data_IF_866716408092
#
_entry.id   IF_866716408092
#
_cell.length_a   1.000
_cell.length_b   1.000
_cell.length_c   1.000
_cell.angle_alpha   90.00
_cell.angle_beta   90.00
_cell.angle_gamma   90.00
#
_symmetry.space_group_name_H-M   'P 1'
#
loop_
_entity.id
_entity.type
_entity.pdbx_description
1 polymer ?
#
# COMPACT_ATOMS: atom_id res chain seq x y z
N UNK A 1 -35.88 14.37 59.14
CA UNK A 1 -35.69 12.73 58.66
C UNK A 1 -35.74 13.47 56.93
N UNK A 2 -34.83 14.16 56.46
CA UNK A 2 -35.02 14.25 55.68
C UNK A 2 -33.82 14.22 54.17
N UNK A 3 -32.41 14.13 54.95
CA UNK A 3 -31.17 13.57 54.14
C UNK A 3 -30.78 12.51 53.91
N UNK A 4 -31.76 11.29 54.67
CA UNK A 4 -31.87 9.64 53.71
C UNK A 4 -31.80 9.37 52.75
N UNK A 5 -32.55 10.12 51.80
CA UNK A 5 -32.88 9.91 50.12
C UNK A 5 -31.81 9.94 48.96
N UNK A 6 -30.93 11.46 49.54
CA UNK A 6 -29.95 11.65 49.01
C UNK A 6 -28.94 11.02 48.80
N UNK A 7 -28.58 10.53 50.03
CA UNK A 7 -27.47 9.36 49.40
C UNK A 7 -27.18 8.29 48.77
N UNK A 8 -28.38 7.96 48.22
CA UNK A 8 -28.88 6.36 47.27
C UNK A 8 -28.50 6.70 46.07
N UNK A 9 -28.84 7.82 45.37
CA UNK A 9 -28.59 8.17 44.09
C UNK A 9 -27.31 8.53 43.62
N UNK A 10 -26.47 8.78 44.36
CA UNK A 10 -24.85 9.31 44.15
C UNK A 10 -23.98 7.70 43.96
N UNK A 11 -24.80 6.72 44.46
CA UNK A 11 -24.11 5.19 44.49
C UNK A 11 -24.37 4.57 42.87
N UNK A 12 -25.73 5.26 42.18
CA UNK A 12 -25.45 4.37 41.35
C UNK A 12 -24.76 4.44 40.04
N UNK A 13 -23.88 5.49 39.70
CA UNK A 13 -23.30 6.49 39.12
C UNK A 13 -22.10 5.89 38.80
N UNK A 14 -21.42 4.69 39.62
CA UNK A 14 -20.50 4.17 39.79
C UNK A 14 -20.55 2.67 38.73
N UNK A 15 -21.57 2.28 38.71
CA UNK A 15 -21.67 1.06 37.85
C UNK A 15 -20.59 1.91 36.28
N UNK A 16 -19.17 1.76 36.42
CA UNK A 16 -18.04 2.13 35.57
C UNK A 16 -18.50 0.61 34.17
N UNK A 17 -19.15 1.27 33.27
CA UNK A 17 -18.43 0.80 31.65
C UNK A 17 -16.68 0.41 32.20
N UNK A 18 -16.94 -1.56 32.68
CA UNK A 18 -15.53 -1.74 32.41
C UNK A 18 -15.62 -2.13 30.75
N UNK A 19 -14.69 -1.13 30.41
CA UNK A 19 -14.36 -1.16 29.17
C UNK A 19 -13.64 -2.40 29.11
N UNK A 20 -13.73 -3.74 28.90
CA UNK A 20 -13.10 -4.50 28.34
C UNK A 20 -12.10 -4.63 27.51
N UNK A 21 -11.16 -4.21 27.36
CA UNK A 21 -9.98 -3.75 26.69
C UNK A 21 -10.02 -5.25 25.57
N UNK A 22 -10.73 -4.91 24.81
CA UNK A 22 -10.76 -6.23 23.50
C UNK A 22 -9.30 -7.12 23.19
N UNK A 23 -8.92 -7.68 23.16
CA UNK A 23 -7.44 -8.49 23.02
C UNK A 23 -7.02 -7.61 22.20
N UNK A 24 -6.44 -6.78 21.92
CA UNK A 24 -5.46 -6.55 20.53
C UNK A 24 -4.56 -7.38 20.04
N UNK A 25 -5.45 -8.01 18.32
CA UNK A 25 -4.34 -9.12 18.10
C UNK A 25 -3.29 -8.62 17.31
N UNK A 26 -2.33 -9.75 16.83
CA UNK A 26 -1.28 -9.63 16.57
C UNK A 26 -1.42 -8.40 15.53
N UNK A 27 -0.32 -7.70 15.29
CA UNK A 27 -0.38 -6.81 13.56
C UNK A 27 -0.55 -7.11 12.70
N UNK A 28 -1.03 -7.04 11.99
CA UNK A 28 -1.46 -6.91 10.08
C UNK A 28 -0.78 -6.14 9.44
N UNK A 29 -0.09 -6.77 8.89
CA UNK A 29 0.85 -6.39 7.85
C UNK A 29 0.06 -6.04 6.33
N UNK A 30 0.64 -5.21 6.14
CA UNK A 30 -0.29 -4.79 4.36
C UNK A 30 0.93 -4.09 3.65
N UNK A 31 1.04 -4.35 2.19
CA UNK A 31 1.84 -4.58 1.41
C UNK A 31 1.19 -3.43 -0.01
N UNK A 32 1.61 -2.70 -0.45
CA UNK A 32 1.17 -1.96 -1.66
C UNK A 32 2.03 -1.84 -2.64
N UNK A 33 1.94 -2.53 -4.09
CA UNK A 33 3.09 -3.39 -4.86
C UNK A 33 2.68 -2.42 -5.99
N UNK A 34 3.71 -1.63 -6.54
CA UNK A 34 2.97 -0.64 -8.01
C UNK A 34 4.45 -0.95 -8.68
N UNK A 35 3.95 -1.45 -10.25
CA UNK A 35 5.03 -1.60 -11.40
C UNK A 35 4.06 -0.62 -12.59
N UNK A 36 5.27 0.35 -13.10
CA UNK A 36 4.95 0.43 -14.42
C UNK A 36 5.83 0.46 -15.53
N UNK A 37 5.61 0.21 -16.37
CA UNK A 37 6.55 -0.06 -17.79
C UNK A 37 6.46 1.59 -18.97
N UNK A 38 7.74 1.98 -18.88
CA UNK A 38 7.74 3.51 -19.48
C UNK A 38 8.00 2.86 -21.03
N UNK A 39 6.70 2.89 -22.01
CA UNK A 39 7.82 3.05 -23.44
C UNK A 39 7.41 4.39 -24.16
N UNK A 40 8.63 5.03 -24.99
CA UNK A 40 9.64 4.09 -25.90
C UNK A 40 10.95 3.63 -25.01
N UNK A 41 11.11 4.78 -24.08
CA UNK A 41 12.12 4.86 -22.64
C UNK A 41 13.06 3.25 -22.33
N UNK A 42 12.07 2.32 -22.27
CA UNK A 42 12.27 0.86 -22.01
C UNK A 42 12.65 0.77 -19.84
N UNK A 43 11.83 1.48 -19.35
CA UNK A 43 12.46 1.92 -18.42
C UNK A 43 11.11 1.42 -17.71
N UNK A 44 11.51 0.21 -16.73
CA UNK A 44 10.58 -0.59 -15.92
C UNK A 44 10.82 0.20 -14.26
N UNK A 45 10.11 1.02 -13.96
CA UNK A 45 9.97 1.04 -12.69
C UNK A 45 8.96 0.28 -11.35
N UNK A 46 9.72 0.11 -10.27
CA UNK A 46 8.66 -0.94 -9.43
C UNK A 46 9.20 -0.01 -7.97
N UNK A 47 7.86 0.43 -7.00
CA UNK A 47 7.97 1.04 -5.89
C UNK A 47 6.99 -0.28 -5.31
N UNK A 48 7.20 -0.20 -3.73
CA UNK A 48 6.72 -0.62 -2.75
C UNK A 48 6.58 -0.47 -1.53
N UNK A 49 5.56 0.06 -0.76
CA UNK A 49 5.38 0.90 0.65
C UNK A 49 4.45 -0.70 1.46
N UNK A 50 4.58 -0.27 2.66
CA UNK A 50 4.06 -1.37 3.81
C UNK A 50 3.91 -0.65 4.85
N UNK A 51 3.07 -1.45 5.34
CA UNK A 51 2.27 -0.55 6.69
C UNK A 51 1.76 -2.04 7.51
N UNK A 52 1.91 -1.35 8.98
CA UNK A 52 1.75 -2.05 10.32
C UNK A 52 0.17 -1.79 10.79
N UNK A 53 -0.96 -3.06 10.42
CA UNK A 53 -2.07 -2.50 11.07
C UNK A 53 -2.20 -2.49 12.64
N UNK A 54 -2.54 -1.63 13.52
CA UNK A 54 -2.39 -1.91 15.09
C UNK A 54 -4.70 -2.18 15.13
N UNK A 55 -4.85 -2.79 15.93
CA UNK A 55 -6.08 -3.28 16.06
C UNK A 55 -7.36 -2.12 16.59
N UNK A 56 -7.54 -1.67 15.68
CA UNK A 56 -8.79 -0.68 15.60
C UNK A 56 -8.92 0.70 14.69
N UNK A 57 -7.96 0.55 13.12
CA UNK A 57 -8.01 1.39 11.92
C UNK A 57 -6.69 1.95 11.21
N UNK A 58 -5.86 2.28 12.28
CA UNK A 58 -4.64 3.19 12.08
C UNK A 58 -3.67 1.89 11.62
N UNK A 59 -3.48 2.19 10.13
CA UNK A 59 -2.20 2.01 9.62
C UNK A 59 -1.39 2.74 9.49
N UNK A 60 -0.34 2.01 9.90
CA UNK A 60 0.70 3.07 10.01
C UNK A 60 2.30 2.53 9.24
N UNK A 61 3.13 3.48 8.42
CA UNK A 61 4.29 3.18 7.43
C UNK A 61 5.26 2.27 7.89
N UNK A 62 6.01 1.04 7.60
CA UNK A 62 6.73 0.59 8.68
C UNK A 62 8.23 0.77 7.27
N UNK A 63 9.32 0.38 8.35
CA UNK A 63 11.10 0.32 7.21
C UNK A 63 10.74 -1.54 7.82
N UNK A 64 11.20 -2.54 7.20
CA UNK A 64 11.57 -3.69 7.02
C UNK A 64 13.08 -3.41 6.80
N UNK A 65 13.52 -4.56 8.30
CA UNK A 65 15.05 -4.00 8.30
C UNK A 65 15.61 -4.83 6.68
N UNK A 66 15.17 -6.18 6.93
CA UNK A 66 15.76 -6.88 6.05
C UNK A 66 15.58 -6.63 4.26
N UNK A 67 15.07 -4.87 4.24
CA UNK A 67 14.41 -4.45 3.03
C UNK A 67 13.47 -5.07 1.44
N UNK A 68 13.27 -5.21 0.81
CA UNK A 68 12.70 -5.54 -0.28
C UNK A 68 13.15 -5.66 -1.62
N UNK A 69 13.61 -6.67 -2.51
CA UNK A 69 13.27 -6.97 -3.69
C UNK A 69 12.97 -7.01 -4.66
N UNK A 70 13.17 -6.74 -5.78
CA UNK A 70 12.11 -6.69 -6.99
C UNK A 70 12.88 -7.52 -8.51
N UNK A 71 12.28 -8.64 -8.59
CA UNK A 71 13.28 -9.26 -9.77
C UNK A 71 14.47 -9.97 -9.15
N UNK A 72 14.11 -10.01 -7.72
CA UNK A 72 15.75 -10.43 -7.54
C UNK A 72 17.06 -9.72 -6.86
N UNK A 73 16.63 -8.23 -7.54
CA UNK A 73 17.35 -7.41 -6.94
C UNK A 73 17.25 -6.01 -5.56
N UNK A 74 17.81 -5.91 -5.12
CA UNK A 74 17.48 -5.06 -3.90
C UNK A 74 16.80 -4.04 -4.45
N UNK A 75 15.93 -3.16 -3.92
CA UNK A 75 14.94 -1.64 -3.98
C UNK A 75 16.15 -0.71 -3.22
N UNK A 76 15.97 0.30 -3.38
CA UNK A 76 16.05 1.46 -2.57
C UNK A 76 15.71 1.61 -1.96
N UNK A 77 15.50 2.23 -0.60
CA UNK A 77 15.04 2.87 0.42
C UNK A 77 14.41 4.20 0.19
N UNK A 78 13.87 4.53 0.87
CA UNK A 78 13.28 6.21 0.23
C UNK A 78 12.34 6.89 1.40
N UNK A 79 12.62 7.74 2.66
CA UNK A 79 11.76 8.34 2.97
C UNK A 79 11.86 9.97 3.08
N UNK A 80 11.00 10.71 1.94
CA UNK A 80 10.75 11.81 1.65
C UNK A 80 9.99 12.84 2.99
N UNK A 81 9.43 11.98 3.91
CA UNK A 81 8.34 11.93 5.18
C UNK A 81 8.46 10.99 6.26
N UNK A 82 7.96 11.42 7.41
CA UNK A 82 7.55 9.71 8.04
C UNK A 82 6.43 9.03 8.29
N UNK A 83 5.42 9.53 7.01
CA UNK A 83 4.69 8.50 7.18
C UNK A 83 4.78 8.70 5.84
N UNK A 84 5.66 8.64 4.59
CA UNK A 84 5.94 8.24 3.50
C UNK A 84 7.11 7.08 3.17
N UNK A 85 7.11 6.39 3.72
CA UNK A 85 8.26 5.18 3.58
C UNK A 85 8.25 4.67 2.02
N UNK A 86 9.03 4.28 1.04
CA UNK A 86 9.03 3.72 -0.04
C UNK A 86 10.39 3.21 -0.24
N UNK A 87 9.98 1.56 -0.95
CA UNK A 87 11.58 1.01 -1.82
C UNK A 87 10.73 1.24 -3.14
N UNK A 88 12.22 1.74 -3.66
CA UNK A 88 11.96 1.79 -5.59
C UNK A 88 13.07 1.09 -5.98
N UNK A 89 12.51 0.93 -7.52
CA UNK A 89 13.64 0.26 -8.37
C UNK A 89 13.34 0.45 -9.73
N UNK A 90 14.40 0.79 -10.45
CA UNK A 90 14.00 1.09 -11.97
C UNK A 90 15.67 0.67 -12.36
N UNK A 91 15.04 0.23 -13.29
CA UNK A 91 16.02 -0.49 -14.54
C UNK A 91 15.51 -0.49 -15.88
N UNK A 92 16.90 0.00 -16.58
CA UNK A 92 16.29 0.12 -18.50
C UNK A 92 16.42 -1.77 -19.18
N UNK A 93 15.08 -2.05 -19.44
CA UNK A 93 14.61 -3.33 -19.83
C UNK A 93 13.64 -3.04 -20.88
N UNK A 94 14.07 -4.51 -21.60
CA UNK A 94 12.68 -4.77 -22.59
C UNK A 94 10.98 -5.38 -21.80
N UNK A 95 10.29 -5.12 -22.14
CA UNK A 95 8.94 -5.65 -21.37
C UNK A 95 9.00 -6.53 -20.63
N UNK A 96 8.99 -7.14 -19.21
CA UNK A 96 8.90 -8.29 -18.77
C UNK A 96 7.62 -8.78 -18.59
N UNK A 97 7.07 -9.83 -19.05
CA UNK A 97 5.60 -10.34 -19.02
C UNK A 97 5.89 -11.05 -17.13
N UNK A 98 6.54 -11.44 -16.24
CA UNK A 98 6.40 -11.62 -15.41
C UNK A 98 7.20 -10.81 -14.21
N UNK A 99 6.95 -10.51 -13.27
CA UNK A 99 7.42 -10.11 -12.17
C UNK A 99 7.26 -10.04 -10.62
N UNK A 100 8.19 -10.48 -9.95
CA UNK A 100 8.58 -10.81 -8.45
C UNK A 100 9.03 -9.71 -7.11
N UNK A 101 7.94 -9.66 -6.04
CA UNK A 101 8.28 -8.40 -5.17
C UNK A 101 9.01 -9.63 -3.85
N UNK A 102 9.85 -9.84 -3.35
CA UNK A 102 10.64 -10.40 -2.12
C UNK A 102 10.38 -9.50 -1.11
N UNK A 103 10.02 -9.64 0.30
CA UNK A 103 10.30 -9.02 1.89
C UNK A 103 9.61 -10.22 2.62
N UNK A 104 10.21 -9.37 3.24
CA UNK A 104 9.96 -10.67 4.76
C UNK A 104 9.02 -9.11 6.09
N UNK A 105 7.97 -9.80 6.43
CA UNK A 105 7.91 -8.98 7.54
C UNK A 105 8.08 -9.33 9.05
N UNK A 106 8.15 -8.00 9.68
CA UNK A 106 9.12 -8.15 10.94
C UNK A 106 8.77 -9.51 11.51
N UNK A 107 8.24 -9.89 11.73
CA UNK A 107 7.29 -11.13 12.91
C UNK A 107 7.51 -12.26 11.32
N UNK A 108 8.02 -12.41 10.11
CA UNK A 108 7.67 -13.70 9.85
C UNK A 108 9.09 -14.40 9.60
N UNK A 109 9.31 -15.10 9.78
CA UNK A 109 10.36 -16.10 9.64
C UNK A 109 10.93 -16.54 8.06
N UNK A 110 9.69 -16.77 7.13
CA UNK A 110 10.39 -16.26 5.78
C UNK A 110 9.62 -15.52 5.19
N UNK A 111 10.68 -15.29 4.15
CA UNK A 111 10.09 -14.31 2.99
C UNK A 111 8.68 -14.48 2.63
N UNK A 112 8.07 -13.33 2.43
CA UNK A 112 6.83 -13.36 1.33
C UNK A 112 7.21 -13.50 -0.23
N UNK A 113 6.89 -13.52 -1.03
CA UNK A 113 7.09 -13.56 -2.53
C UNK A 113 5.43 -13.30 -3.28
N UNK A 114 5.75 -12.05 -4.08
CA UNK A 114 4.45 -11.65 -4.90
C UNK A 114 4.78 -11.74 -6.06
N UNK A 115 4.08 -12.68 -6.93
CA UNK A 115 4.40 -12.64 -8.59
C UNK A 115 3.25 -11.81 -8.99
N UNK A 116 3.68 -10.97 -10.14
CA UNK A 116 2.73 -10.19 -10.92
C UNK A 116 2.63 -10.72 -12.65
N UNK A 117 1.82 -10.21 -13.25
CA UNK A 117 1.91 -10.73 -14.41
C UNK A 117 1.79 -9.31 -15.18
N UNK A 118 2.03 -8.72 -15.94
CA UNK A 118 2.37 -7.55 -16.55
C UNK A 118 1.69 -7.58 -17.97
N UNK A 119 0.56 -7.51 -18.57
CA UNK A 119 -0.08 -7.01 -20.00
C UNK A 119 0.97 -5.76 -20.70
N UNK A 120 1.62 -6.38 -21.44
CA UNK A 120 1.76 -5.47 -22.80
C UNK A 120 0.99 -4.23 -23.12
N UNK A 121 1.43 -2.86 -23.21
CA UNK A 121 0.34 -1.98 -23.37
C UNK A 121 -0.12 -2.30 -25.12
N UNK A 122 -1.65 -2.37 -25.27
CA UNK A 122 -2.00 -2.31 -26.43
C UNK A 122 -1.12 -1.13 -27.45
N UNK A 123 -0.42 -1.20 -28.48
CA UNK A 123 -0.24 -0.18 -29.38
C UNK A 123 -1.32 0.43 -29.95
N UNK A 124 -1.53 1.96 -29.79
CA UNK A 124 -2.79 2.46 -30.18
C UNK A 124 -3.30 2.26 -31.40
N UNK A 125 -4.25 1.25 -31.98
CA UNK A 125 -4.05 1.64 -33.11
C UNK A 125 -4.63 2.88 -34.09
N UNK A 126 -3.56 3.61 -33.98
CA UNK A 126 -4.06 4.39 -34.82
C UNK A 126 -4.57 4.32 -36.45
N UNK A 127 -5.66 4.72 -36.73
CA UNK A 127 -6.28 4.75 -37.98
C UNK A 127 -5.72 5.01 -38.97
N UNK A 128 -4.99 4.10 -39.98
CA UNK A 128 -4.60 4.55 -40.89
C UNK A 128 -4.71 5.66 -42.00
N UNK A 129 -5.95 6.05 -41.59
CA UNK A 129 -6.69 7.14 -42.59
C UNK A 129 -6.59 8.32 -40.84
N UNK A 130 -5.93 9.24 -41.17
CA UNK A 130 -6.32 10.79 -40.46
C UNK A 130 -6.46 11.30 -42.06
N UNK A 131 -7.97 11.24 -42.07
CA UNK A 131 -8.16 11.81 -43.62
C UNK A 131 -7.49 13.43 -43.66
N UNK A 132 -7.00 13.80 -43.76
CA UNK A 132 -6.92 15.13 -43.36
C UNK A 132 -7.86 16.35 -44.10
N UNK A 133 -9.23 15.76 -44.56
CA UNK A 133 -10.10 16.61 -44.75
C UNK A 133 -10.83 16.97 -43.39
N UNK A 134 -10.75 15.43 -42.41
CA UNK A 134 -11.55 15.74 -40.96
C UNK A 134 -10.96 16.63 -40.53
N UNK A 135 -11.23 17.99 -40.40
CA UNK A 135 -11.10 19.09 -39.97
C UNK A 135 -12.23 18.90 -38.52
N UNK A 136 -11.29 19.13 -37.32
CA UNK A 136 -12.06 19.00 -35.61
C UNK A 136 -13.23 19.78 -35.57
N UNK A 137 -14.39 19.62 -35.55
CA UNK A 137 -15.79 19.87 -35.12
C UNK A 137 -15.24 20.11 -34.12
N UNK A 138 -15.05 21.16 -32.93
CA UNK A 138 -15.89 21.51 -31.07
C UNK A 138 -17.19 21.14 -31.44
N UNK A 139 -17.46 20.57 -30.74
CA UNK A 139 -19.15 20.35 -29.45
C UNK A 139 -19.37 22.09 -29.68
N UNK A 140 -20.30 22.46 -30.41
CA UNK A 140 -20.96 23.86 -29.64
C UNK A 140 -21.56 23.93 -28.37
#
# INVERSE_FOLDING_TARGET
MRYALLSCALLLLAAGCSFKDKPQGPPQYHAELYVRFLAPEQLLSAQAHFYALESGKNARAIQLEKGAAFNGSGMEFRNPAPQFMRYHYEQRTGFPAELRFSFSAPDADKPTEVALQLTPPALPSYPDTLDPRQGWTLPA
#
